data_IF_447404341295
#
_entry.id   IF_447404341295
#
_cell.length_a   1.000
_cell.length_b   1.000
_cell.length_c   1.000
_cell.angle_alpha   90.00
_cell.angle_beta   90.00
_cell.angle_gamma   90.00
#
_symmetry.space_group_name_H-M   'P 1'
#
loop_
_entity.id
_entity.type
_entity.pdbx_description
1 polymer ?
#
# COMPACT_ATOMS: atom_id res chain seq x y z
N UNK A 1 -9.38 11.81 1.65
CA UNK A 1 -10.19 12.30 1.83
C UNK A 1 -9.24 13.90 2.21
N UNK A 2 -8.09 13.76 2.35
CA UNK A 2 -7.51 15.01 2.43
C UNK A 2 -7.42 15.93 0.70
N UNK A 3 -7.60 14.89 -0.44
CA UNK A 3 -7.26 15.45 -1.75
C UNK A 3 -8.98 15.93 -1.84
N UNK A 4 -9.93 15.94 -0.96
CA UNK A 4 -10.98 16.61 -1.08
C UNK A 4 -11.26 18.12 -0.44
N UNK A 5 -10.34 18.16 0.32
CA UNK A 5 -10.44 19.20 1.39
C UNK A 5 -9.82 20.97 0.24
N UNK A 6 -10.63 22.03 0.31
CA UNK A 6 -10.02 23.03 -0.66
C UNK A 6 -8.31 23.26 0.17
N UNK A 7 -7.83 22.78 -0.48
CA UNK A 7 -6.25 23.51 0.61
C UNK A 7 -5.41 24.05 -0.37
N UNK A 8 -6.00 24.83 -0.92
CA UNK A 8 -5.53 25.70 -1.66
C UNK A 8 -5.90 27.25 -0.86
N UNK A 9 -6.83 27.11 -0.02
CA UNK A 9 -6.49 28.30 1.28
C UNK A 9 -5.82 27.63 2.04
N UNK A 10 -4.73 26.83 2.23
CA UNK A 10 -4.14 26.43 3.45
C UNK A 10 -3.06 27.29 3.58
N UNK A 11 -2.31 28.17 4.79
CA UNK A 11 -1.12 28.34 5.08
C UNK A 11 0.00 27.46 5.31
N UNK A 12 0.88 26.41 4.13
CA UNK A 12 1.40 26.07 4.23
C UNK A 12 2.80 25.90 4.98
N UNK A 13 2.97 27.50 5.52
CA UNK A 13 3.82 27.57 6.03
C UNK A 13 4.17 27.67 7.55
N UNK A 14 2.57 27.86 8.13
CA UNK A 14 2.16 27.52 9.76
C UNK A 14 2.41 26.53 10.20
N UNK A 15 3.04 26.10 11.55
CA UNK A 15 2.96 25.07 12.25
C UNK A 15 1.42 24.34 12.82
N UNK A 16 0.51 25.67 13.15
CA UNK A 16 -0.75 25.15 13.14
C UNK A 16 -1.27 24.13 12.06
N UNK A 17 -0.85 24.78 10.58
CA UNK A 17 -1.61 23.72 9.32
C UNK A 17 -1.06 22.99 9.70
N UNK A 18 0.06 21.96 10.34
CA UNK A 18 0.62 20.93 10.17
C UNK A 18 0.33 20.18 11.08
N UNK A 19 -0.20 21.05 12.54
CA UNK A 19 -0.88 20.23 13.66
C UNK A 19 -2.29 19.98 12.98
N UNK A 20 -2.83 20.48 12.51
CA UNK A 20 -3.99 20.40 12.02
C UNK A 20 -3.91 18.98 11.02
N UNK A 21 -3.27 19.07 9.75
CA UNK A 21 -3.13 18.43 8.94
C UNK A 21 -2.92 16.92 9.47
N UNK A 22 -1.93 16.45 10.54
CA UNK A 22 -1.69 15.53 11.16
C UNK A 22 -3.01 14.71 11.87
N UNK A 23 -3.42 15.66 12.30
CA UNK A 23 -5.22 15.77 13.48
C UNK A 23 -5.84 14.96 12.14
N UNK A 24 -5.94 15.52 11.21
CA UNK A 24 -7.17 14.94 10.28
C UNK A 24 -6.22 13.36 9.67
N UNK A 25 -5.52 13.17 9.45
CA UNK A 25 -4.55 11.97 8.92
C UNK A 25 -5.03 10.92 10.28
N UNK A 26 -4.87 11.20 11.69
CA UNK A 26 -5.17 10.71 12.49
C UNK A 26 -6.41 10.31 12.71
N UNK A 27 -7.77 11.23 12.65
CA UNK A 27 -9.10 10.95 12.46
C UNK A 27 -9.20 9.85 11.02
N UNK A 28 -8.69 10.13 10.12
CA UNK A 28 -9.27 9.18 9.02
C UNK A 28 -8.42 7.83 9.17
N UNK A 29 -7.45 7.25 9.79
CA UNK A 29 -6.63 6.13 10.20
C UNK A 29 -7.69 6.03 11.26
N UNK A 30 -8.35 6.34 11.88
CA UNK A 30 -8.97 5.89 12.86
C UNK A 30 -10.95 5.48 12.41
N UNK A 31 -11.25 6.53 11.75
CA UNK A 31 -12.49 6.21 11.22
C UNK A 31 -12.78 5.82 9.93
N UNK A 32 -11.60 5.75 9.10
CA UNK A 32 -12.21 4.73 7.55
C UNK A 32 -11.55 3.55 7.71
N UNK A 33 -10.45 3.35 8.49
CA UNK A 33 -9.36 2.00 8.32
C UNK A 33 -10.08 1.54 9.89
N UNK A 34 -9.34 1.70 11.03
CA UNK A 34 -8.98 1.04 12.08
C UNK A 34 -11.08 0.31 12.85
N UNK A 35 -11.50 1.91 13.22
CA UNK A 35 -12.80 1.19 14.00
C UNK A 35 -14.21 0.83 13.31
N UNK A 36 -13.79 0.75 12.01
CA UNK A 36 -15.20 0.08 10.68
C UNK A 36 -14.64 -1.73 10.76
N UNK A 37 -13.12 -1.56 10.71
CA UNK A 37 -12.62 -3.43 10.27
C UNK A 37 -12.67 -3.49 11.50
N UNK A 38 -12.87 -3.11 12.69
CA UNK A 38 -12.93 -3.79 13.53
C UNK A 38 -14.08 -3.81 14.42
N UNK A 39 -15.25 -2.81 13.89
CA UNK A 39 -16.50 -3.27 14.46
C UNK A 39 -17.24 -4.52 13.04
N UNK A 40 -16.61 -4.53 12.27
CA UNK A 40 -16.88 -5.69 11.11
C UNK A 40 -16.07 -6.73 10.99
N UNK A 41 -15.29 -6.65 12.00
CA UNK A 41 -14.95 -8.02 12.37
C UNK A 41 -15.57 -8.87 13.88
N UNK A 42 -15.82 -7.62 14.37
CA UNK A 42 -16.77 -7.90 15.54
C UNK A 42 -18.16 -8.62 15.51
N UNK A 43 -18.53 -7.96 14.49
CA UNK A 43 -20.06 -8.61 13.78
C UNK A 43 -20.17 -9.23 13.18
N UNK A 44 -18.71 -10.06 12.70
CA UNK A 44 -18.90 -11.14 11.72
C UNK A 44 -18.09 -12.85 12.59
N UNK A 45 -17.49 -12.67 13.61
CA UNK A 45 -16.75 -13.45 14.40
C UNK A 45 -16.38 -13.30 15.86
N UNK A 46 -16.50 -14.12 16.32
CA UNK A 46 -16.33 -14.47 18.30
C UNK A 46 -15.15 -13.95 18.15
N UNK A 47 -14.05 -14.00 17.29
CA UNK A 47 -12.62 -13.68 17.31
C UNK A 47 -12.31 -12.59 16.09
N UNK A 48 -12.44 -11.12 16.96
CA UNK A 48 -12.22 -10.32 15.58
C UNK A 48 -10.80 -10.08 15.61
N UNK A 49 -10.07 -10.44 16.33
CA UNK A 49 -8.38 -10.67 15.71
C UNK A 49 -8.32 -11.18 14.77
N UNK A 50 -8.65 -12.62 15.30
CA UNK A 50 -8.19 -13.30 14.44
C UNK A 50 -8.60 -13.30 12.88
N UNK A 51 -9.70 -12.96 12.93
CA UNK A 51 -10.86 -12.58 11.94
C UNK A 51 -10.06 -11.81 10.68
N UNK A 52 -9.45 -10.85 11.37
CA UNK A 52 -8.51 -9.74 10.74
C UNK A 52 -7.53 -10.00 10.48
N UNK A 53 -6.95 -11.25 10.60
CA UNK A 53 -5.82 -12.04 10.08
C UNK A 53 -4.91 -11.60 11.38
N UNK A 54 -4.71 -11.02 12.58
CA UNK A 54 -3.87 -10.41 12.82
C UNK A 54 -3.82 -12.12 13.81
N UNK A 55 -2.34 -12.48 13.42
CA UNK A 55 -2.13 -13.75 14.57
C UNK A 55 -0.47 -13.74 14.07
N UNK A 56 -0.12 -14.68 14.37
CA UNK A 56 1.26 -14.98 14.32
C UNK A 56 1.61 -15.60 12.93
N UNK A 57 2.79 -15.41 12.79
CA UNK A 57 3.50 -15.78 11.42
C UNK A 57 5.08 -16.25 11.55
N UNK A 58 5.66 -17.06 11.16
CA UNK A 58 6.97 -17.32 10.87
C UNK A 58 8.06 -16.27 10.46
N UNK A 59 8.76 -15.80 11.38
CA UNK A 59 9.75 -14.69 11.14
C UNK A 59 10.39 -14.91 9.54
N UNK A 60 10.20 -15.84 8.58
CA UNK A 60 10.71 -15.50 7.35
C UNK A 60 9.95 -14.53 6.75
N UNK A 61 8.66 -14.89 7.17
CA UNK A 61 7.39 -14.38 6.47
C UNK A 61 7.79 -12.95 6.26
N UNK A 62 8.24 -12.73 7.30
CA UNK A 62 8.93 -10.71 7.56
C UNK A 62 9.76 -10.28 6.72
N UNK A 63 10.58 -11.55 6.67
CA UNK A 63 11.89 -10.88 6.25
C UNK A 63 11.63 -10.78 4.61
N UNK A 64 10.86 -12.22 3.80
CA UNK A 64 10.87 -12.29 2.74
C UNK A 64 9.41 -11.25 2.08
N UNK A 65 8.68 -10.99 3.09
CA UNK A 65 7.95 -9.98 2.96
C UNK A 65 8.69 -8.12 2.36
N UNK A 66 9.25 -8.29 3.44
CA UNK A 66 9.63 -6.81 3.02
C UNK A 66 10.66 -6.63 2.01
N UNK A 67 11.87 -7.86 2.15
CA UNK A 67 12.64 -8.23 1.02
C UNK A 67 11.94 -8.11 -0.59
N UNK A 68 10.76 -8.69 -0.33
CA UNK A 68 9.96 -8.17 -1.89
C UNK A 68 9.99 -7.10 -1.87
N UNK A 69 9.06 -6.28 -1.22
CA UNK A 69 9.13 -4.69 -1.58
C UNK A 69 10.27 -3.76 -2.10
N UNK A 70 11.27 -4.06 -0.89
CA UNK A 70 12.40 -3.44 -0.93
C UNK A 70 12.91 -3.36 -2.54
N UNK A 71 12.90 -5.24 -3.06
CA UNK A 71 13.54 -5.26 -4.02
C UNK A 71 12.69 -4.93 -5.71
N UNK A 72 11.20 -4.80 -5.31
CA UNK A 72 10.79 -4.08 -6.05
C UNK A 72 10.55 -2.88 -6.84
N UNK A 73 11.30 -2.10 -5.94
CA UNK A 73 11.54 -0.42 -6.29
C UNK A 73 11.74 -0.31 -7.47
N UNK A 74 12.98 -0.93 -8.20
CA UNK A 74 13.46 -0.35 -9.33
C UNK A 74 12.32 -1.07 -10.59
N UNK A 75 11.68 -1.75 -10.35
CA UNK A 75 10.61 -2.49 -10.80
C UNK A 75 9.01 -1.64 -10.90
N UNK A 76 8.97 -1.02 -9.59
CA UNK A 76 7.78 -0.43 -9.65
C UNK A 76 7.82 1.09 -10.09
N UNK A 77 9.12 1.35 -9.82
CA UNK A 77 9.85 3.16 -10.63
C UNK A 77 9.28 2.91 -12.28
N UNK A 78 10.02 2.05 -12.72
CA UNK A 78 9.79 1.56 -14.23
C UNK A 78 8.05 1.34 -14.56
N UNK A 79 7.65 1.06 -13.69
CA UNK A 79 6.28 0.89 -14.21
C UNK A 79 5.29 1.96 -14.13
N UNK A 80 5.90 2.88 -13.31
CA UNK A 80 5.55 4.70 -13.13
C UNK A 80 5.90 5.31 -14.53
N UNK A 81 7.20 5.23 -14.96
CA UNK A 81 7.36 5.66 -16.48
C UNK A 81 6.26 5.04 -17.45
N UNK A 82 5.86 3.86 -17.70
CA UNK A 82 5.11 3.66 -18.64
C UNK A 82 3.38 3.87 -18.23
N UNK A 83 3.38 4.03 -16.81
CA UNK A 83 1.60 4.78 -16.68
C UNK A 83 1.54 5.78 -17.27
N UNK A 84 2.82 7.09 -16.74
CA UNK A 84 3.01 8.38 -17.42
C UNK A 84 2.38 8.43 -18.46
N UNK A 85 3.36 7.34 -19.43
CA UNK A 85 2.96 7.54 -20.84
C UNK A 85 1.63 7.40 -21.40
N UNK A 86 0.93 6.78 -20.29
CA UNK A 86 -0.81 6.22 -20.88
C UNK A 86 -1.47 7.24 -20.45
N UNK A 87 -1.42 8.74 -19.71
CA UNK A 87 -2.06 9.60 -19.35
C UNK A 87 -2.37 10.95 -20.75
N UNK A 88 -3.86 10.75 -20.34
CA UNK A 88 -4.06 11.57 -21.84
C UNK A 88 -3.83 13.07 -21.53
N UNK A 89 -3.11 13.83 -21.26
CA UNK A 89 -2.67 14.96 -20.74
C UNK A 89 -3.69 16.41 -21.38
N UNK A 90 -3.69 16.07 -22.68
CA UNK A 90 -4.39 17.08 -23.64
C UNK A 90 -5.76 17.09 -23.45
N UNK A 91 -6.52 16.32 -22.28
CA UNK A 91 -7.81 15.80 -22.40
C UNK A 91 -8.34 16.58 -20.74
N UNK A 92 -9.71 16.80 -21.12
CA UNK A 92 -10.38 17.58 -19.97
C UNK A 92 -10.02 16.23 -18.12
N UNK A 93 -9.81 14.76 -18.50
CA UNK A 93 -9.56 14.08 -17.92
C UNK A 93 -8.33 13.78 -17.46
N UNK A 94 -7.19 13.91 -18.22
CA UNK A 94 -5.80 14.29 -18.17
C UNK A 94 -5.55 15.58 -17.43
N UNK A 95 -6.27 16.26 -17.74
CA UNK A 95 -5.90 17.74 -16.38
C UNK A 95 -6.19 17.31 -15.57
N UNK A 96 -7.62 16.86 -14.71
CA UNK A 96 -7.95 16.51 -13.99
C UNK A 96 -6.88 15.70 -13.16
N UNK A 97 -6.38 14.69 -14.19
CA UNK A 97 -6.00 13.59 -13.47
C UNK A 97 -4.86 14.46 -12.56
N UNK A 98 -4.17 15.24 -13.63
CA UNK A 98 -2.78 16.18 -13.17
C UNK A 98 -2.87 17.05 -11.78
N UNK A 99 -3.84 17.57 -11.92
CA UNK A 99 -3.95 18.43 -10.94
C UNK A 99 -4.39 17.73 -9.70
N UNK A 100 -4.81 16.75 -9.56
CA UNK A 100 -4.84 15.80 -8.19
C UNK A 100 -3.84 14.99 -8.11
N UNK A 101 -2.55 15.07 -9.03
CA UNK A 101 -1.39 14.42 -8.63
C UNK A 101 -0.78 15.63 -7.80
N UNK A 102 -0.91 17.01 -8.79
CA UNK A 102 -0.06 18.10 -8.15
C UNK A 102 -0.34 18.24 -6.79
N UNK A 103 -1.97 18.23 -6.57
CA UNK A 103 -2.52 18.82 -5.14
C UNK A 103 -2.12 17.64 -4.03
N UNK A 104 -1.65 15.93 -4.40
CA UNK A 104 -1.23 15.63 -3.65
C UNK A 104 -0.19 15.14 -3.23
N UNK A 105 0.80 15.80 -4.17
CA UNK A 105 2.45 15.79 -3.87
C UNK A 105 2.29 17.12 -3.42
N UNK A 106 1.60 18.36 -3.36
CA UNK A 106 1.87 19.55 -2.83
C UNK A 106 1.75 19.07 -0.94
N UNK A 107 0.40 18.26 -1.07
CA UNK A 107 0.36 17.96 0.73
C UNK A 107 1.46 16.59 1.44
N UNK A 108 2.16 15.86 0.65
CA UNK A 108 3.01 15.20 0.62
C UNK A 108 4.45 15.92 1.25
N UNK A 109 4.70 16.86 0.11
CA UNK A 109 5.90 17.86 0.10
C UNK A 109 5.68 18.15 1.41
N UNK A 110 4.46 19.08 2.06
CA UNK A 110 4.36 20.77 3.18
C UNK A 110 4.88 19.16 4.08
N UNK A 111 3.76 17.71 4.40
CA UNK A 111 4.62 16.91 5.44
C UNK A 111 5.81 16.34 5.85
N UNK A 112 6.60 16.87 4.74
CA UNK A 112 7.70 16.22 4.81
C UNK A 112 9.25 17.56 4.64
N UNK A 113 8.16 18.61 4.47
CA UNK A 113 9.17 19.90 5.09
C UNK A 113 10.17 20.22 5.87
N UNK A 114 9.55 19.88 6.97
CA UNK A 114 10.23 20.46 8.24
C UNK A 114 11.51 18.97 8.45
N UNK A 115 12.81 19.38 8.77
CA UNK A 115 14.33 17.96 8.96
C UNK A 115 14.98 18.01 10.19
N UNK A 116 13.55 17.83 11.09
CA UNK A 116 14.08 17.56 12.62
C UNK A 116 13.88 15.93 12.91
N UNK A 117 15.10 15.07 13.68
CA UNK A 117 14.58 14.09 13.89
C UNK A 117 13.07 13.60 14.60
N UNK A 118 12.93 14.45 15.08
CA UNK A 118 11.01 14.49 15.54
C UNK A 118 10.43 14.55 14.26
N UNK A 119 10.09 15.41 13.70
CA UNK A 119 9.35 15.52 12.35
C UNK A 119 9.40 14.22 11.55
N UNK A 120 11.05 13.51 11.28
CA UNK A 120 11.22 12.66 10.53
C UNK A 120 10.22 11.02 11.40
N UNK A 121 10.13 10.98 13.03
CA UNK A 121 9.72 9.93 13.65
C UNK A 121 8.09 10.16 13.35
N UNK A 122 7.69 11.13 13.42
CA UNK A 122 6.15 11.64 13.53
C UNK A 122 5.71 11.39 11.58
N UNK A 123 6.60 11.94 10.67
CA UNK A 123 6.59 11.58 9.05
C UNK A 123 6.24 9.70 9.23
N UNK A 124 7.08 9.14 10.26
CA UNK A 124 7.28 7.39 9.89
C UNK A 124 5.76 7.17 10.58
N UNK A 125 5.64 7.67 11.72
CA UNK A 125 4.56 7.83 12.29
C UNK A 125 2.95 7.63 11.28
N UNK A 126 2.55 8.81 11.11
CA UNK A 126 1.37 9.26 10.40
C UNK A 126 1.88 8.97 8.80
N UNK A 127 2.65 8.48 7.98
CA UNK A 127 2.45 8.09 6.43
C UNK A 127 3.22 6.97 6.36
N UNK A 128 4.26 6.47 6.96
CA UNK A 128 3.93 4.88 7.04
C UNK A 128 3.49 3.97 7.76
N UNK A 129 3.57 4.24 8.97
CA UNK A 129 2.76 3.74 10.20
C UNK A 129 1.10 3.47 9.68
N UNK A 130 0.41 4.63 9.76
CA UNK A 130 -1.19 4.98 9.35
C UNK A 130 -1.39 3.60 8.31
N UNK A 131 -0.66 4.11 7.17
CA UNK A 131 -1.14 3.31 5.83
C UNK A 131 -0.36 1.73 5.76
N UNK A 132 0.90 1.50 6.40
CA UNK A 132 1.08 0.14 6.61
C UNK A 132 0.01 -1.21 7.85
N UNK A 133 -0.97 -0.07 8.82
CA UNK A 133 -1.64 -0.17 9.23
C UNK A 133 -2.83 -0.78 8.92
N UNK A 134 -3.70 0.65 8.68
CA UNK A 134 -4.90 1.08 8.70
C UNK A 134 -5.06 0.54 7.27
N UNK A 135 -4.32 0.60 6.03
CA UNK A 135 -4.97 0.55 4.79
C UNK A 135 -4.75 -1.19 4.81
N UNK A 136 -3.85 -1.75 5.46
CA UNK A 136 -3.65 -3.02 5.41
C UNK A 136 -5.16 -4.07 6.26
N UNK A 137 -5.19 -3.78 7.32
CA UNK A 137 -6.60 -3.94 8.23
C UNK A 137 -7.39 -3.91 6.81
N UNK A 138 -8.00 -2.80 6.09
CA UNK A 138 -8.97 -2.49 5.36
C UNK A 138 -9.34 -3.05 3.92
N UNK A 139 -8.12 -3.22 3.42
CA UNK A 139 -7.72 -4.00 1.62
C UNK A 139 -7.58 -5.20 2.41
N UNK A 140 -6.79 -5.90 3.07
CA UNK A 140 -6.12 -7.27 3.15
C UNK A 140 -7.26 -8.21 4.19
N UNK A 141 -7.07 -7.67 5.23
CA UNK A 141 -7.80 -7.92 6.74
C UNK A 141 -9.35 -8.41 6.05
N UNK A 142 -10.03 -7.43 5.00
CA UNK A 142 -11.76 -7.33 4.84
C UNK A 142 -11.72 -7.62 3.40
N UNK A 143 -11.83 -6.75 2.78
CA UNK A 143 -11.98 -6.16 1.01
C UNK A 143 -11.41 -7.67 0.14
N UNK A 144 -9.90 -7.97 0.49
CA UNK A 144 -9.58 -9.21 -0.34
C UNK A 144 -10.10 -10.26 0.31
N UNK A 145 -10.39 -11.00 1.53
CA UNK A 145 -11.77 -11.74 1.99
C UNK A 145 -12.51 -11.92 1.44
N UNK A 146 -13.67 -10.95 1.56
CA UNK A 146 -14.71 -10.51 0.86
C UNK A 146 -14.97 -11.03 -0.73
N UNK A 147 -13.44 -10.23 -1.12
CA UNK A 147 -13.82 -10.79 -2.91
C UNK A 147 -13.13 -11.96 -3.11
N UNK A 148 -12.01 -13.10 -2.35
CA UNK A 148 -11.60 -13.88 -2.73
C UNK A 148 -12.99 -15.20 -1.94
N UNK A 149 -13.79 -14.84 -1.33
CA UNK A 149 -15.02 -15.47 -1.06
C UNK A 149 -16.11 -15.32 -1.96
N UNK A 150 -16.10 -14.28 -2.74
CA UNK A 150 -17.52 -13.73 -3.90
C UNK A 150 -17.27 -14.55 -4.70
N UNK A 151 -15.92 -14.39 -5.50
CA UNK A 151 -15.19 -14.91 -6.87
C UNK A 151 -14.30 -15.92 -6.39
N UNK A 152 -14.62 -17.23 -5.94
CA UNK A 152 -14.10 -18.24 -5.16
C UNK A 152 -12.51 -18.28 -6.14
N UNK A 153 -11.77 -16.98 -5.80
CA UNK A 153 -10.37 -17.32 -6.72
C UNK A 153 -9.78 -16.07 -5.91
N UNK A 154 -8.75 -16.97 -5.54
CA UNK A 154 -7.46 -15.83 -4.49
C UNK A 154 -6.96 -14.62 -5.90
N UNK A 155 -6.61 -15.17 -6.97
CA UNK A 155 -6.20 -14.03 -7.91
C UNK A 155 -6.82 -13.51 -8.09
N UNK A 156 -8.18 -13.90 -8.46
CA UNK A 156 -8.99 -12.25 -8.55
C UNK A 156 -9.80 -11.67 -7.47
N UNK A 157 -9.64 -12.36 -6.24
CA UNK A 157 -9.80 -11.45 -5.25
C UNK A 157 -8.22 -10.79 -5.02
N UNK A 158 -7.32 -10.89 -5.00
CA UNK A 158 -6.23 -9.97 -4.72
C UNK A 158 -5.89 -9.20 -5.96
N UNK A 159 -6.32 -9.27 -6.88
CA UNK A 159 -5.96 -8.21 -8.26
C UNK A 159 -7.51 -7.40 -8.00
N UNK A 160 -8.59 -7.34 -7.72
CA UNK A 160 -9.69 -6.44 -7.41
C UNK A 160 -9.13 -5.83 -6.55
N UNK A 161 -8.68 -6.91 -5.32
CA UNK A 161 -8.52 -5.29 -3.81
C UNK A 161 -7.45 -4.61 -4.19
N UNK A 162 -6.03 -5.06 -4.97
CA UNK A 162 -5.12 -4.68 -5.68
C UNK A 162 -5.77 -2.78 -6.51
N UNK A 163 -6.26 -3.36 -7.64
CA UNK A 163 -6.87 -2.14 -8.49
C UNK A 163 -7.82 -1.20 -7.71
N UNK A 164 -8.88 -1.23 -6.59
CA UNK A 164 -9.39 -0.51 -5.37
C UNK A 164 -8.46 0.12 -4.78
N UNK A 165 -7.87 -0.62 -4.37
CA UNK A 165 -6.44 0.15 -3.50
C UNK A 165 -5.57 1.01 -4.26
N UNK A 166 -4.86 0.94 -5.74
CA UNK A 166 -4.42 2.03 -6.14
C UNK A 166 -5.74 2.97 -6.65
N UNK A 167 -6.74 2.95 -6.78
CA UNK A 167 -7.95 3.58 -7.84
C UNK A 167 -8.41 4.57 -6.23
N UNK A 168 -8.69 4.23 -5.24
CA UNK A 168 -8.76 4.96 -4.07
C UNK A 168 -8.12 6.16 -3.56
N UNK A 169 -7.05 6.34 -4.26
CA UNK A 169 -5.50 7.31 -3.89
C UNK A 169 -5.90 8.49 -4.56
N UNK A 170 -6.74 8.21 -5.59
CA UNK A 170 -7.01 9.38 -6.88
C UNK A 170 -5.67 10.01 -7.49
N UNK A 171 -4.39 9.42 -7.31
CA UNK A 171 -3.11 10.00 -7.82
C UNK A 171 -3.10 8.69 -9.22
N UNK A 172 -3.18 9.27 -10.28
CA UNK A 172 -3.26 8.80 -11.41
C UNK A 172 -1.98 8.39 -12.41
N UNK A 173 -0.60 9.02 -11.86
CA UNK A 173 0.94 9.05 -11.92
C UNK A 173 1.01 7.85 -11.54
N UNK A 174 0.81 7.56 -10.53
CA UNK A 174 1.54 6.53 -9.73
C UNK A 174 0.17 5.05 -9.96
N UNK A 175 -0.78 4.75 -10.81
CA UNK A 175 -1.35 4.29 -10.55
C UNK A 175 -1.25 2.69 -10.32
N UNK A 176 -0.24 2.00 -11.70
CA UNK A 176 0.22 1.12 -12.27
C UNK A 176 1.23 0.44 -11.08
N UNK A 177 2.32 1.62 -10.46
CA UNK A 177 3.03 1.34 -9.20
C UNK A 177 1.90 0.92 -8.28
N UNK A 178 1.12 1.76 -7.83
CA UNK A 178 0.36 1.34 -6.44
C UNK A 178 -0.35 -0.18 -6.87
N UNK A 179 -0.88 -0.27 -8.08
CA UNK A 179 -1.67 -1.54 -8.05
C UNK A 179 -0.51 -2.94 -7.83
N UNK A 180 0.24 -2.77 -8.79
CA UNK A 180 1.70 -3.82 -8.12
C UNK A 180 1.95 -4.02 -7.04
N UNK A 181 2.38 -2.98 -6.52
CA UNK A 181 2.27 -3.28 -4.70
C UNK A 181 1.24 -3.66 -4.07
N UNK A 182 -0.04 -3.38 -4.60
CA UNK A 182 -1.24 -4.25 -3.87
C UNK A 182 -1.56 -5.13 -4.24
N UNK A 183 -0.86 -5.91 -5.53
CA UNK A 183 -0.65 -7.40 -5.56
C UNK A 183 0.41 -8.04 -4.81
N UNK A 184 1.41 -7.51 -4.51
CA UNK A 184 2.89 -7.93 -3.87
C UNK A 184 2.25 -8.04 -2.34
N UNK A 185 1.75 -7.19 -1.94
CA UNK A 185 0.78 -7.09 -0.37
C UNK A 185 0.02 -8.26 -0.08
N UNK A 186 -0.97 -8.34 -1.27
CA UNK A 186 -2.38 -9.43 -1.53
C UNK A 186 -1.54 -10.64 -1.46
N UNK A 187 -0.15 -11.01 -1.92
CA UNK A 187 0.32 -11.94 -1.88
C UNK A 187 1.41 -12.41 -0.85
N UNK A 188 1.58 -11.62 -0.11
CA UNK A 188 2.32 -11.28 0.91
C UNK A 188 1.54 -12.05 2.51
N UNK A 189 0.26 -10.81 1.73
CA UNK A 189 -0.87 -11.54 3.31
C UNK A 189 -1.48 -12.93 3.05
N UNK A 190 -1.67 -13.88 1.58
CA UNK A 190 -1.76 -14.94 1.63
C UNK A 190 -1.19 -16.28 1.59
N UNK A 191 0.06 -15.80 1.10
CA UNK A 191 1.58 -16.92 1.47
C UNK A 191 1.86 -17.24 2.99
N UNK A 192 1.62 -15.46 3.72
CA UNK A 192 2.08 -15.66 4.72
C UNK A 192 1.03 -16.33 5.95
N UNK A 193 -0.03 -16.31 5.66
CA UNK A 193 -1.69 -16.16 6.83
C UNK A 193 -1.49 -15.48 7.51
N UNK A 194 -0.90 -14.62 7.80
CA UNK A 194 -0.61 -13.49 9.29
C UNK A 194 -0.82 -12.10 7.92
N UNK A 195 -1.32 -10.88 8.99
CA UNK A 195 -1.60 -9.65 8.57
C UNK A 195 -0.49 -8.69 8.61
N UNK A 196 0.75 -9.35 10.06
CA UNK A 196 1.94 -8.46 10.51
C UNK A 196 2.81 -8.53 9.33
N UNK A 197 3.27 -9.20 8.50
CA UNK A 197 3.93 -9.68 7.00
C UNK A 197 4.15 -8.43 6.38
N UNK A 198 2.40 -8.66 5.89
CA UNK A 198 2.41 -7.12 4.70
C UNK A 198 2.44 -6.21 5.55
N UNK A 199 1.70 -5.70 6.73
CA UNK A 199 1.99 -4.18 7.43
C UNK A 199 3.38 -4.01 7.91
N UNK A 200 4.22 -4.59 7.80
CA UNK A 200 5.78 -4.88 8.26
C UNK A 200 6.74 -4.01 6.68
N UNK A 201 5.73 -5.35 5.73
CA UNK A 201 6.47 -4.76 4.46
C UNK A 201 5.91 -3.35 3.56
N UNK A 202 4.90 -3.29 3.85
CA UNK A 202 4.37 -1.69 3.90
C UNK A 202 4.60 -0.77 4.39
N UNK A 203 4.77 -0.74 5.42
CA UNK A 203 5.27 0.48 6.23
C UNK A 203 7.01 0.52 5.85
N UNK A 204 7.87 -0.47 6.23
CA UNK A 204 9.31 -0.44 5.62
C UNK A 204 9.24 -0.04 3.98
N UNK A 205 8.63 0.20 3.00
CA UNK A 205 8.82 0.09 1.97
C UNK A 205 8.02 2.02 1.93
N UNK A 206 6.79 2.32 2.59
CA UNK A 206 6.83 3.70 2.93
C UNK A 206 7.89 4.64 3.70
N UNK A 207 8.24 4.06 4.63
CA UNK A 207 9.39 4.89 5.64
C UNK A 207 10.57 4.87 4.80
N UNK A 208 10.98 3.82 4.01
CA UNK A 208 12.05 4.26 3.01
C UNK A 208 12.12 5.64 2.38
N UNK A 209 10.90 5.84 1.84
CA UNK A 209 10.51 6.95 1.08
C UNK A 209 10.61 8.39 1.79
N UNK A 210 10.13 8.20 2.98
CA UNK A 210 10.28 9.03 4.14
C UNK A 210 11.51 9.49 4.64
N UNK A 211 12.68 8.49 4.93
CA UNK A 211 13.90 8.23 5.45
C UNK A 211 14.58 8.79 4.28
N UNK A 212 14.50 8.74 2.65
CA UNK A 212 14.99 8.93 1.66
C UNK A 212 15.27 10.44 1.79
N UNK A 213 13.74 10.92 1.59
CA UNK A 213 13.64 12.40 1.62
C UNK A 213 14.20 13.08 2.95
N UNK A 214 14.07 12.54 4.00
CA UNK A 214 14.64 13.03 5.25
C UNK A 214 16.77 13.41 4.72
N UNK A 215 17.21 12.42 4.38
CA UNK A 215 18.42 12.42 3.77
C UNK A 215 18.74 13.79 3.05
N UNK A 216 17.81 13.64 1.59
CA UNK A 216 17.67 14.44 0.34
C UNK A 216 16.33 14.83 -0.15
N UNK A 217 16.01 15.97 0.62
CA UNK A 217 15.14 16.42 -0.06
C UNK A 217 14.60 16.58 -1.79
N UNK A 218 15.65 16.50 -2.42
CA UNK A 218 15.19 16.63 -3.79
C UNK A 218 14.86 15.39 -4.13
N UNK A 219 14.66 14.04 -3.47
CA UNK A 219 13.59 13.01 -3.60
C UNK A 219 12.39 13.01 -3.12
N UNK A 220 12.07 14.51 -2.99
CA UNK A 220 10.66 14.75 -3.01
C UNK A 220 9.77 15.21 -4.35
N UNK A 221 11.03 15.71 -5.14
CA UNK A 221 10.74 16.67 -6.86
C UNK A 221 10.39 15.19 -7.35
N UNK A 222 9.34 14.60 -7.68
CA UNK A 222 8.71 13.16 -8.28
C UNK A 222 9.67 13.31 -9.78
N UNK A 223 10.00 14.80 -10.11
CA UNK A 223 10.47 14.83 -11.88
C UNK A 223 11.76 14.14 -11.92
N UNK A 224 12.62 13.66 -11.11
CA UNK A 224 14.16 12.86 -11.33
C UNK A 224 14.05 11.79 -11.27
N UNK A 225 13.79 11.03 -12.07
CA UNK A 225 13.78 9.31 -11.82
C UNK A 225 15.41 9.14 -11.73
N UNK A 226 15.58 8.11 -10.38
CA UNK A 226 16.15 7.54 -10.03
C UNK A 226 17.27 7.03 -10.32
N UNK A 227 17.28 6.70 -11.79
CA UNK A 227 17.83 5.89 -12.48
C UNK A 227 17.97 6.29 -14.39
N UNK A 228 19.06 6.61 -14.78
CA UNK A 228 19.29 6.76 -16.20
C UNK A 228 18.58 5.77 -17.08
N UNK A 229 17.90 6.20 -18.22
CA UNK A 229 16.41 5.37 -18.91
C UNK A 229 16.94 4.37 -19.45
N UNK A 230 18.41 3.87 -19.79
CA UNK A 230 18.81 2.68 -20.67
C UNK A 230 19.10 1.68 -19.38
N UNK A 231 19.73 1.82 -18.13
CA UNK A 231 19.74 1.31 -17.37
C UNK A 231 18.37 0.67 -16.44
N UNK A 232 17.55 1.46 -16.27
CA UNK A 232 16.43 1.50 -15.74
C UNK A 232 15.54 0.05 -16.27
N UNK A 233 15.39 -0.01 -17.18
CA UNK A 233 14.39 -1.04 -18.14
C UNK A 233 15.56 -2.94 -17.72
N UNK A 234 17.30 -2.79 -17.33
CA UNK A 234 17.67 -4.05 -16.88
C UNK A 234 17.43 -4.15 -15.51
N UNK A 235 17.45 -3.02 -14.54
CA UNK A 235 17.35 -3.09 -13.07
C UNK A 235 15.93 -3.50 -12.95
N UNK A 236 14.76 -3.06 -13.60
CA UNK A 236 13.74 -2.99 -13.60
C UNK A 236 13.32 -4.87 -13.85
N UNK A 237 13.83 -5.30 -14.86
CA UNK A 237 14.25 -6.76 -15.30
C UNK A 237 14.54 -7.78 -14.12
N UNK A 238 15.80 -7.27 -13.84
CA UNK A 238 16.00 -8.02 -12.47
C UNK A 238 15.33 -7.87 -11.17
N UNK A 239 15.10 -6.68 -10.71
CA UNK A 239 14.09 -6.62 -9.68
C UNK A 239 13.02 -7.38 -10.37
N UNK A 240 11.98 -7.73 -11.35
CA UNK A 240 11.05 -8.32 -11.44
C UNK A 240 11.40 -9.92 -11.26
N UNK A 241 12.26 -10.46 -11.76
CA UNK A 241 12.87 -11.53 -11.55
C UNK A 241 13.13 -12.09 -10.10
N UNK A 242 14.11 -11.01 -9.44
CA UNK A 242 14.35 -11.34 -8.06
C UNK A 242 12.80 -11.50 -7.60
N UNK A 243 12.20 -10.38 -7.35
CA UNK A 243 10.74 -10.34 -6.75
C UNK A 243 9.84 -11.53 -7.00
N UNK A 244 9.20 -11.88 -8.56
CA UNK A 244 9.19 -13.85 -8.61
C UNK A 244 10.11 -14.77 -8.07
N UNK A 245 10.86 -14.91 -7.72
CA UNK A 245 11.81 -15.88 -7.05
C UNK A 245 11.06 -15.56 -5.94
N UNK A 246 11.55 -14.12 -4.70
CA UNK A 246 11.20 -14.17 -3.45
C UNK A 246 9.58 -15.29 -3.60
N UNK A 247 8.63 -14.22 -4.68
CA UNK A 247 7.57 -14.35 -4.33
C UNK A 247 7.04 -16.27 -4.00
N UNK A 248 8.12 -16.46 -5.80
CA UNK A 248 7.70 -18.22 -5.76
C UNK A 248 8.41 -18.76 -4.36
N UNK A 249 9.18 -18.51 -3.72
CA UNK A 249 10.07 -19.29 -2.65
C UNK A 249 8.81 -18.99 -1.71
N UNK A 250 8.06 -18.20 -1.15
CA UNK A 250 7.10 -17.39 -0.31
C UNK A 250 5.94 -18.66 -0.78
N UNK A 251 5.31 -19.05 -1.60
CA UNK A 251 4.44 -19.98 -2.35
C UNK A 251 4.83 -21.45 -1.87
N UNK A 252 6.01 -21.61 -1.89
CA UNK A 252 6.55 -22.99 -2.41
C UNK A 252 6.58 -23.42 -0.75
N UNK A 253 6.86 -22.43 0.62
CA UNK A 253 6.82 -22.53 1.97
C UNK A 253 5.08 -22.57 2.17
N UNK A 254 4.58 -22.21 1.97
CA UNK A 254 2.83 -21.52 2.23
C UNK A 254 1.90 -23.11 2.31
N UNK A 255 1.73 -23.35 3.50
CA UNK A 255 0.90 -24.17 3.62
C UNK A 255 -0.77 -23.75 3.95
N UNK A 256 -0.80 -22.50 3.37
CA UNK A 256 -1.74 -22.23 3.85
C UNK A 256 -3.15 -22.10 2.56
N UNK A 257 -4.30 -22.03 2.86
CA UNK A 257 -5.93 -22.49 2.56
C UNK A 257 -6.82 -21.26 2.51
N UNK A 258 -7.82 -20.95 2.34
CA UNK A 258 -8.60 -19.85 2.78
C UNK A 258 -9.06 -20.09 3.95
N UNK A 259 -9.35 -21.54 4.71
CA UNK A 259 -9.55 -21.69 6.12
C UNK A 259 -8.53 -21.07 6.79
N UNK A 260 -7.07 -21.60 6.26
CA UNK A 260 -5.83 -21.46 7.54
C UNK A 260 -5.87 -19.35 7.53
N UNK A 261 -5.94 -18.90 6.40
CA UNK A 261 -5.88 -17.12 6.00
C UNK A 261 -6.91 -16.85 6.94
N UNK A 262 -8.28 -16.93 6.27
CA UNK A 262 -9.73 -16.67 6.46
C UNK A 262 -10.38 -17.24 7.86
N UNK A 263 -9.97 -18.04 9.09
CA UNK A 263 -10.45 -18.44 10.10
C UNK A 263 -11.65 -17.87 10.18
N UNK A 264 -12.81 -18.47 10.32
CA UNK A 264 -14.43 -18.12 10.60
C UNK A 264 -14.91 -18.45 9.16
N UNK A 265 -14.42 -18.39 8.07
CA UNK A 265 -15.65 -18.47 7.27
C UNK A 265 -15.96 -20.17 6.68
N UNK A 266 -17.00 -20.51 7.17
CA UNK A 266 -17.39 -21.61 5.96
C UNK A 266 -17.44 -21.52 5.06
N UNK A 267 -17.09 -22.53 4.47
CA UNK A 267 -17.20 -22.29 2.32
C UNK A 267 -18.04 -23.70 2.46
N UNK A 268 -19.01 -23.83 2.34
CA UNK A 268 -19.92 -24.87 1.71
C UNK A 268 -19.41 -25.64 0.74
N UNK A 269 -19.00 -26.97 1.13
CA UNK A 269 -18.46 -28.00 0.02
C UNK A 269 -18.00 -28.34 -0.94
N UNK A 270 -17.72 -27.50 -1.99
CA UNK A 270 -17.07 -27.56 -3.07
C UNK A 270 -15.58 -26.84 -2.80
N UNK A 271 -14.94 -27.35 -2.87
CA UNK A 271 -13.30 -27.02 -2.54
C UNK A 271 -13.27 -25.83 -3.93
N UNK A 272 -13.21 -24.95 -4.11
CA UNK A 272 -13.33 -24.04 -5.50
C UNK A 272 -11.88 -23.58 -5.48
N UNK A 273 -11.06 -23.94 -4.13
CA UNK A 273 -9.38 -23.64 -4.01
C UNK A 273 -8.56 -24.10 -4.19
N UNK A 274 -9.16 -25.40 -4.41
CA UNK A 274 -7.84 -26.66 -4.43
C UNK A 274 -7.02 -26.24 -5.99
N UNK A 275 -5.96 -25.28 -5.44
CA UNK A 275 -5.07 -24.94 -6.97
C UNK A 275 -3.66 -25.95 -6.73
#
# INVERSE_FOLDING_TARGET
MLAMADTEKWDYESPVTLTIVRGLLLIQFLSLFVIPCFLFAYFSDAKPIKYLGLKSSLPVYFLLGTAALIVAIPFVEWTGVINNRLIPESTAIGKWMKESEESAAKQVAFLLKKNTIKDLLMNLLFIAGFAGIGEELFFRGILQRIFIKWFRSVWVGIIITAFLFSAIHFQFYGFIPRFILGILLGMIYWYSGSLWPAMLAHFVYDGFAVVMVYFNPAFADQETPVFNTGSQAIAALISAILVAAIIYYMKKKSTNNYEAVYTGDKIENDNPFSF
#
